data_IF_057946104190
#
_entry.id   IF_057946104190
#
_cell.length_a   1.000
_cell.length_b   1.000
_cell.length_c   1.000
_cell.angle_alpha   90.00
_cell.angle_beta   90.00
_cell.angle_gamma   90.00
#
_symmetry.space_group_name_H-M   'P 1'
#
loop_
_entity.id
_entity.type
_entity.pdbx_description
1 polymer ?
#
# COMPACT_ATOMS: atom_id res chain seq x y z
N UNK A 1 -10.85 42.70 8.54
CA UNK A 1 -10.43 41.87 9.70
C UNK A 1 -10.32 41.04 9.59
N UNK A 2 -9.84 39.68 9.46
CA UNK A 2 -9.80 38.25 9.78
C UNK A 2 -10.85 37.58 10.84
N UNK A 3 -10.88 36.74 10.18
CA UNK A 3 -10.33 34.70 10.22
C UNK A 3 -11.22 33.79 9.89
N UNK A 4 -10.58 32.84 9.34
CA UNK A 4 -10.96 31.72 9.03
C UNK A 4 -10.86 30.46 9.93
N UNK A 5 -11.25 29.43 9.34
CA UNK A 5 -11.13 27.97 10.69
C UNK A 5 -11.88 26.91 9.46
N UNK A 6 -11.24 26.21 8.50
CA UNK A 6 -10.65 25.07 9.20
C UNK A 6 -10.95 23.90 8.74
N UNK A 7 -10.85 23.18 7.53
CA UNK A 7 -11.16 21.96 7.38
C UNK A 7 -10.53 20.89 8.44
N UNK A 8 -10.90 20.48 9.14
CA UNK A 8 -10.63 19.72 10.00
C UNK A 8 -10.76 18.29 10.26
N UNK A 9 -10.18 17.91 8.65
CA UNK A 9 -10.76 16.48 8.41
C UNK A 9 -9.51 15.58 9.07
N UNK A 10 -10.29 15.24 10.18
CA UNK A 10 -9.33 14.19 11.19
C UNK A 10 -9.39 12.80 10.71
N UNK A 11 -8.43 12.09 10.71
CA UNK A 11 -7.89 11.30 9.96
C UNK A 11 -8.67 9.97 10.51
N UNK A 12 -9.94 8.91 9.80
CA UNK A 12 -10.70 8.15 9.94
C UNK A 12 -9.46 6.35 10.33
N UNK A 13 -9.83 5.90 11.53
CA UNK A 13 -8.83 5.13 11.99
C UNK A 13 -9.17 3.84 11.15
N UNK A 14 -8.68 3.02 10.84
CA UNK A 14 -8.88 1.76 10.18
C UNK A 14 -10.05 1.00 10.77
N UNK A 15 -10.04 0.73 11.81
CA UNK A 15 -11.32 -0.02 12.25
C UNK A 15 -12.40 1.15 12.31
N UNK A 16 -12.37 2.18 12.38
CA UNK A 16 -13.63 3.24 11.58
C UNK A 16 -13.97 3.11 10.37
N UNK A 17 -12.62 2.58 9.73
CA UNK A 17 -13.46 2.69 7.92
C UNK A 17 -14.27 1.41 7.48
N UNK A 18 -13.64 0.36 8.50
CA UNK A 18 -14.72 -0.99 8.16
C UNK A 18 -16.14 -0.97 8.54
N UNK A 19 -16.35 -0.05 9.76
CA UNK A 19 -17.65 0.32 10.25
C UNK A 19 -17.68 1.61 9.35
N UNK A 20 -17.56 2.42 9.34
CA UNK A 20 -17.75 3.59 8.18
C UNK A 20 -17.94 3.44 6.61
N UNK A 21 -17.43 2.11 5.93
CA UNK A 21 -18.12 1.37 4.90
C UNK A 21 -19.33 1.11 4.95
N UNK A 22 -19.89 1.08 5.83
CA UNK A 22 -21.25 0.18 6.04
C UNK A 22 -21.94 1.34 6.18
N UNK A 23 -21.97 2.43 6.83
CA UNK A 23 -22.74 3.50 7.78
C UNK A 23 -23.49 4.39 7.12
N UNK A 24 -22.17 4.86 5.84
CA UNK A 24 -22.43 5.87 4.81
C UNK A 24 -22.60 5.07 3.64
N UNK A 25 -21.88 3.72 3.37
CA UNK A 25 -22.51 3.12 1.68
C UNK A 25 -23.93 2.22 1.95
N UNK A 26 -24.76 2.57 3.25
CA UNK A 26 -26.12 2.25 3.51
C UNK A 26 -26.80 3.69 3.73
N UNK A 27 -25.78 4.69 4.17
CA UNK A 27 -26.43 6.13 3.58
C UNK A 27 -26.96 6.68 2.72
N UNK A 28 -26.05 6.08 2.08
CA UNK A 28 -26.54 6.78 0.19
C UNK A 28 -27.26 6.66 -0.43
N UNK A 29 -27.91 4.87 0.12
CA UNK A 29 -29.01 3.96 -0.36
C UNK A 29 -30.20 4.10 0.16
N UNK A 30 -29.82 4.92 1.36
CA UNK A 30 -31.17 5.38 2.27
C UNK A 30 -31.87 7.17 2.00
N UNK A 31 -30.68 7.92 1.83
CA UNK A 31 -30.75 9.04 1.84
C UNK A 31 -31.04 9.79 0.17
N UNK A 32 -31.08 9.10 -0.74
CA UNK A 32 -31.59 8.88 -2.24
C UNK A 32 -31.77 8.23 -2.57
N UNK A 33 -33.22 8.54 -3.51
CA UNK A 33 -34.47 6.98 -4.13
C UNK A 33 -33.53 5.92 -4.82
N UNK A 34 -32.51 6.39 -5.28
CA UNK A 34 -31.66 5.50 -6.14
C UNK A 34 -30.34 6.23 -6.17
N UNK A 35 -29.11 4.99 -6.19
CA UNK A 35 -27.85 5.25 -6.35
C UNK A 35 -28.07 5.00 -8.06
N UNK A 36 -27.15 5.54 -9.32
CA UNK A 36 -26.80 5.65 -10.17
C UNK A 36 -26.20 4.83 -11.10
N UNK A 37 -26.05 4.18 -12.08
CA UNK A 37 -24.40 3.60 -12.68
C UNK A 37 -24.26 4.77 -13.52
N UNK A 38 -23.04 4.77 -14.71
CA UNK A 38 -23.39 6.19 -15.34
C UNK A 38 -23.69 5.83 -16.39
N UNK A 39 -25.10 5.01 -16.83
CA UNK A 39 -25.74 4.98 -18.04
C UNK A 39 -26.88 5.98 -17.26
N UNK A 40 -27.29 6.23 -16.44
CA UNK A 40 -28.07 6.49 -15.75
C UNK A 40 -28.79 5.61 -14.95
N UNK A 41 -29.06 4.31 -15.03
CA UNK A 41 -29.61 3.25 -14.62
C UNK A 41 -29.28 2.78 -13.17
N UNK A 42 -30.32 2.78 -12.30
CA UNK A 42 -30.34 2.44 -11.06
C UNK A 42 -29.55 1.12 -10.62
N UNK A 43 -27.98 1.64 -9.65
CA UNK A 43 -27.27 0.10 -9.27
C UNK A 43 -27.80 -0.55 -8.56
N UNK A 44 -27.54 -1.62 -8.51
CA UNK A 44 -27.69 -2.98 -7.96
C UNK A 44 -26.59 -3.26 -6.50
N UNK A 45 -27.32 -3.66 -5.68
CA UNK A 45 -26.48 -3.83 -4.27
C UNK A 45 -25.61 -4.89 -4.90
N UNK A 46 -25.78 -5.55 -5.34
CA UNK A 46 -24.65 -6.86 -6.41
C UNK A 46 -23.88 -6.04 -7.16
N UNK A 47 -24.00 -5.22 -8.18
CA UNK A 47 -23.17 -4.18 -8.63
C UNK A 47 -21.84 -3.68 -7.87
N UNK A 48 -22.68 -2.64 -6.55
CA UNK A 48 -22.30 -1.98 -5.34
C UNK A 48 -21.33 -2.95 -5.14
N UNK A 49 -20.91 -4.29 -4.68
CA UNK A 49 -20.80 -5.47 -4.28
C UNK A 49 -19.10 -5.84 -5.34
N UNK A 50 -19.47 -5.58 -6.30
CA UNK A 50 -18.76 -5.91 -7.35
C UNK A 50 -18.11 -4.57 -7.46
N UNK A 51 -18.07 -3.47 -7.46
CA UNK A 51 -17.43 -2.53 -7.75
C UNK A 51 -16.34 -2.64 -6.49
N UNK A 52 -16.83 -2.59 -5.12
CA UNK A 52 -16.26 -2.97 -3.52
C UNK A 52 -15.00 -4.18 -4.04
N UNK A 53 -15.49 -5.01 -4.51
CA UNK A 53 -14.58 -6.14 -4.45
C UNK A 53 -13.45 -6.06 -5.85
N UNK A 54 -13.79 -4.95 -7.04
CA UNK A 54 -12.86 -4.65 -8.01
C UNK A 54 -12.00 -3.89 -7.42
N UNK A 55 -11.96 -3.13 -6.56
CA UNK A 55 -10.93 -2.35 -5.73
C UNK A 55 -10.23 -3.32 -5.06
N UNK A 56 -10.53 -4.60 -4.72
CA UNK A 56 -9.63 -5.68 -4.01
C UNK A 56 -9.27 -6.69 -4.75
N UNK A 57 -9.03 -6.76 -6.35
CA UNK A 57 -8.53 -7.52 -7.15
C UNK A 57 -7.08 -7.34 -6.96
N UNK A 58 -6.57 -8.74 -7.09
CA UNK A 58 -5.21 -8.89 -7.13
C UNK A 58 -4.32 -8.57 -8.28
N UNK A 59 -4.99 -8.37 -9.29
CA UNK A 59 -4.23 -8.35 -10.89
C UNK A 59 -3.88 -6.49 -11.10
N UNK A 60 -4.23 -5.76 -10.10
CA UNK A 60 -3.33 -4.24 -9.94
C UNK A 60 -1.86 -4.19 -9.74
N UNK A 61 -1.23 -5.51 -8.82
CA UNK A 61 -0.50 -5.26 -8.07
C UNK A 61 0.76 -5.81 -8.83
N UNK A 62 1.69 -4.98 -8.85
CA UNK A 62 2.96 -5.99 -9.56
C UNK A 62 3.57 -7.84 -8.74
N UNK A 63 3.63 -8.21 -10.22
CA UNK A 63 3.63 -9.52 -9.88
C UNK A 63 5.05 -10.26 -8.69
N UNK A 64 5.85 -9.60 -7.96
CA UNK A 64 6.13 -9.68 -6.49
C UNK A 64 5.20 -9.55 -5.51
N UNK A 65 4.99 -8.38 -5.44
CA UNK A 65 3.74 -8.30 -4.31
C UNK A 65 2.71 -9.09 -4.70
N UNK A 66 1.95 -9.54 -5.62
CA UNK A 66 1.47 -10.65 -5.48
C UNK A 66 1.48 -11.75 -5.15
N UNK A 67 3.34 -12.16 -5.12
CA UNK A 67 3.60 -13.54 -4.75
C UNK A 67 3.58 -13.52 -3.17
N UNK A 68 4.25 -12.02 -2.48
CA UNK A 68 4.27 -11.75 -1.63
C UNK A 68 3.05 -11.44 -0.62
N UNK A 69 1.98 -11.17 -1.46
CA UNK A 69 0.39 -11.47 -1.23
C UNK A 69 0.31 -13.00 -0.23
N UNK A 70 0.55 -14.11 -1.36
CA UNK A 70 0.27 -15.03 -1.44
C UNK A 70 0.49 -15.60 -0.29
N UNK A 71 2.35 -15.65 -0.33
CA UNK A 71 3.60 -16.45 0.53
C UNK A 71 2.84 -15.56 2.53
N UNK A 72 2.45 -14.55 2.20
CA UNK A 72 1.95 -14.08 3.61
C UNK A 72 1.17 -14.57 4.10
N UNK A 73 -0.10 -15.03 3.35
CA UNK A 73 -1.54 -15.26 3.58
C UNK A 73 -0.87 -16.88 4.03
N UNK A 74 -0.17 -17.43 3.49
CA UNK A 74 0.18 -18.81 4.41
C UNK A 74 1.45 -19.09 5.00
N UNK A 75 2.14 -18.14 5.14
CA UNK A 75 3.54 -18.20 5.84
C UNK A 75 3.35 -17.11 7.15
N UNK A 76 2.73 -16.35 6.66
CA UNK A 76 3.31 -14.98 7.14
C UNK A 76 4.92 -14.25 7.25
N UNK A 77 5.23 -14.08 8.38
CA UNK A 77 6.41 -13.95 8.24
C UNK A 77 7.43 -15.36 8.25
N UNK A 78 7.05 -16.65 8.45
CA UNK A 78 7.85 -17.13 8.97
C UNK A 78 8.42 -18.19 7.27
N UNK A 79 9.93 -19.17 7.50
CA UNK A 79 10.05 -19.55 6.64
C UNK A 79 9.20 -21.57 5.96
N UNK A 80 9.22 -20.75 4.73
CA UNK A 80 8.42 -22.17 3.99
C UNK A 80 9.25 -22.82 2.90
N UNK A 81 9.30 -23.50 2.17
CA UNK A 81 9.93 -24.74 1.37
C UNK A 81 10.82 -23.84 0.20
N UNK A 82 11.67 -24.00 -0.29
CA UNK A 82 12.06 -23.12 -1.20
C UNK A 82 11.26 -23.93 -2.59
N UNK A 83 11.26 -24.91 -2.71
CA UNK A 83 10.58 -25.65 -3.85
C UNK A 83 9.07 -25.76 -4.11
N UNK A 84 8.00 -25.07 -2.49
CA UNK A 84 6.82 -24.25 -2.85
C UNK A 84 6.99 -23.18 -3.29
N UNK A 85 7.53 -21.86 -2.67
CA UNK A 85 8.22 -20.51 -2.96
C UNK A 85 8.21 -20.48 -4.61
N UNK A 86 9.30 -21.79 -5.16
CA UNK A 86 9.63 -21.39 -6.68
C UNK A 86 8.41 -21.96 -7.66
N UNK A 87 7.52 -23.28 -6.89
CA UNK A 87 6.43 -23.13 -7.82
C UNK A 87 5.84 -22.01 -7.66
N UNK A 88 5.05 -21.16 -6.54
CA UNK A 88 4.27 -20.39 -6.38
C UNK A 88 5.03 -19.06 -7.02
N UNK A 89 5.91 -18.83 -7.12
CA UNK A 89 6.59 -17.52 -8.04
C UNK A 89 6.57 -17.95 -9.70
N UNK A 90 6.54 -18.82 -10.23
CA UNK A 90 6.71 -19.11 -11.53
C UNK A 90 5.06 -19.11 -11.78
N UNK A 91 4.14 -19.32 -11.11
CA UNK A 91 2.42 -19.11 -10.85
C UNK A 91 2.49 -17.56 -11.22
N UNK A 92 2.80 -17.12 -10.44
CA UNK A 92 2.80 -15.63 -10.61
C UNK A 92 3.28 -14.83 -11.27
N UNK A 93 4.19 -15.17 -12.49
CA UNK A 93 5.04 -14.67 -13.27
C UNK A 93 6.55 -14.38 -12.92
N UNK A 94 6.94 -14.75 -11.37
CA UNK A 94 7.96 -13.87 -11.23
C UNK A 94 9.13 -15.12 -10.64
N UNK A 95 10.18 -14.70 -10.04
CA UNK A 95 11.68 -16.07 -9.80
C UNK A 95 12.11 -15.96 -7.98
N UNK A 96 12.25 -16.94 -7.70
CA UNK A 96 12.64 -16.30 -5.88
C UNK A 96 13.56 -15.84 -6.01
N UNK A 97 14.66 -15.89 -6.89
CA UNK A 97 15.74 -15.24 -7.14
C UNK A 97 15.39 -13.46 -7.02
N UNK A 98 14.16 -13.23 -8.09
CA UNK A 98 14.07 -12.02 -8.21
C UNK A 98 13.32 -11.56 -7.12
N UNK A 99 12.52 -12.26 -6.36
CA UNK A 99 12.18 -11.50 -4.95
C UNK A 99 13.47 -11.03 -3.81
N UNK A 100 14.37 -11.83 -3.89
CA UNK A 100 15.51 -11.92 -3.30
C UNK A 100 16.60 -10.39 -3.67
N UNK A 101 16.18 -10.36 -4.75
CA UNK A 101 16.98 -9.22 -6.03
C UNK A 101 16.09 -8.05 -5.48
N UNK A 102 14.72 -8.30 -5.39
CA UNK A 102 14.25 -7.35 -4.88
C UNK A 102 13.85 -6.93 -3.69
N UNK A 103 14.81 -7.24 -2.98
CA UNK A 103 14.85 -6.82 -1.33
C UNK A 103 13.48 -7.52 -0.49
N UNK A 104 12.72 -8.08 -1.25
CA UNK A 104 11.61 -8.40 -0.32
C UNK A 104 11.74 -9.99 0.40
N UNK A 105 12.35 -11.01 -0.22
CA UNK A 105 12.58 -12.25 0.12
C UNK A 105 13.61 -12.16 0.22
N UNK A 106 14.10 -13.54 2.03
CA UNK A 106 14.95 -14.23 2.05
C UNK A 106 15.61 -15.37 1.47
N UNK A 107 16.55 -15.63 0.91
CA UNK A 107 16.64 -17.03 0.56
C UNK A 107 17.79 -17.71 1.36
N UNK A 108 17.72 -19.08 1.83
CA UNK A 108 19.08 -19.68 2.26
C UNK A 108 18.42 -21.37 3.23
N UNK A 109 19.54 -22.31 2.97
CA UNK A 109 19.26 -23.62 3.30
C UNK A 109 18.15 -24.21 2.85
N UNK A 110 17.68 -24.11 1.19
CA UNK A 110 16.71 -24.66 0.93
C UNK A 110 14.85 -23.91 1.21
N UNK A 111 15.20 -22.18 1.95
CA UNK A 111 14.08 -22.10 2.63
C UNK A 111 14.12 -20.53 2.02
N UNK A 112 12.76 -20.42 1.85
CA UNK A 112 12.59 -19.09 1.49
C UNK A 112 11.51 -18.51 2.67
N UNK A 113 11.89 -17.07 3.03
CA UNK A 113 10.53 -16.15 3.88
C UNK A 113 10.95 -14.68 3.54
N UNK A 114 9.50 -14.00 3.91
CA UNK A 114 9.50 -12.48 3.54
C UNK A 114 10.39 -11.75 4.85
N UNK A 115 10.88 -10.43 3.95
CA UNK A 115 11.86 -9.34 4.84
C UNK A 115 10.42 -8.86 6.12
N UNK A 116 10.71 -8.76 7.10
CA UNK A 116 9.62 -7.82 8.27
C UNK A 116 10.39 -6.13 8.00
N UNK A 117 9.69 -5.43 8.51
CA UNK A 117 9.87 -3.94 8.35
C UNK A 117 11.26 -3.54 8.79
N UNK A 118 11.05 -4.56 9.58
CA UNK A 118 12.74 -3.80 10.50
C UNK A 118 14.28 -4.70 9.63
N UNK A 119 14.22 -5.21 9.00
CA UNK A 119 14.36 -5.68 8.01
C UNK A 119 15.61 -5.11 6.81
N UNK A 120 14.55 -4.08 6.24
CA UNK A 120 14.68 -3.52 5.39
C UNK A 120 15.38 -1.77 5.89
N UNK A 121 17.01 -1.96 4.62
CA UNK A 121 17.51 -0.40 4.86
C UNK A 121 17.38 0.52 5.58
N UNK A 122 17.20 1.04 6.49
CA UNK A 122 17.18 2.22 7.11
C UNK A 122 17.97 3.61 5.98
N UNK A 123 18.70 3.32 5.53
CA UNK A 123 19.68 4.60 4.08
C UNK A 123 18.83 4.26 2.97
N UNK A 124 17.36 3.44 2.86
CA UNK A 124 16.69 2.61 0.99
C UNK A 124 16.67 4.22 0.56
N UNK A 125 16.79 4.51 -0.87
CA UNK A 125 16.39 5.32 -1.51
C UNK A 125 16.06 4.92 -2.87
N UNK A 126 14.30 4.89 -2.88
CA UNK A 126 13.57 4.30 -4.34
C UNK A 126 14.32 4.78 -5.52
N UNK A 127 15.23 5.85 -4.90
CA UNK A 127 15.69 6.48 -6.95
C UNK A 127 16.93 5.36 -7.11
N UNK A 128 17.66 4.87 -6.52
CA UNK A 128 18.45 4.07 -6.59
C UNK A 128 18.04 2.49 -7.21
N UNK A 129 17.18 2.47 -6.43
CA UNK A 129 16.29 1.35 -6.97
C UNK A 129 15.47 0.80 -8.11
N UNK A 130 15.66 -0.35 -8.60
CA UNK A 130 15.47 -0.44 -10.12
C UNK A 130 14.43 -1.62 -10.02
N UNK A 131 13.92 -1.89 -9.00
CA UNK A 131 12.93 -2.93 -8.50
C UNK A 131 12.12 -2.68 -7.55
N UNK A 132 11.29 -1.80 -7.83
CA UNK A 132 10.52 -1.55 -6.57
C UNK A 132 9.34 -1.90 -6.57
N UNK A 133 9.14 -3.09 -5.70
CA UNK A 133 7.51 -3.72 -5.90
C UNK A 133 6.83 -2.92 -4.62
N UNK A 134 5.49 -2.42 -4.78
CA UNK A 134 4.55 -2.14 -3.96
C UNK A 134 4.38 -2.68 -2.52
N UNK A 135 5.04 -4.10 -2.12
CA UNK A 135 5.40 -4.47 -0.84
C UNK A 135 6.72 -3.90 -0.49
N UNK A 136 7.89 -3.39 -0.94
CA UNK A 136 8.71 -2.96 -0.25
C UNK A 136 8.95 -1.52 -0.30
N UNK A 137 7.99 -1.16 -1.24
CA UNK A 137 7.76 0.47 -0.84
C UNK A 137 6.86 0.27 0.62
N UNK A 138 5.50 -0.36 0.74
CA UNK A 138 4.79 0.01 1.85
C UNK A 138 5.35 -0.26 2.88
N UNK A 139 6.24 -1.55 3.36
CA UNK A 139 7.15 -1.86 4.38
C UNK A 139 7.92 -1.00 4.95
N UNK A 140 9.28 0.17 3.83
CA UNK A 140 9.49 1.30 3.70
C UNK A 140 8.91 2.21 4.25
N UNK A 141 7.75 2.27 3.83
CA UNK A 141 6.99 3.69 4.36
C UNK A 141 6.73 3.58 5.96
N UNK A 142 6.24 1.96 6.45
CA UNK A 142 6.37 1.51 8.04
C UNK A 142 7.36 1.88 8.68
N UNK A 143 8.37 1.27 8.19
CA UNK A 143 9.56 1.52 8.80
C UNK A 143 9.96 2.95 8.99
N UNK A 144 9.90 3.87 8.08
CA UNK A 144 9.97 5.26 7.97
C UNK A 144 9.05 5.78 8.71
N UNK A 145 8.04 5.73 9.06
CA UNK A 145 7.22 6.41 10.08
C UNK A 145 7.03 6.18 11.47
N UNK A 146 7.13 4.97 11.64
CA UNK A 146 7.79 4.38 13.17
C UNK A 146 8.98 5.20 13.44
N UNK A 147 10.10 5.38 12.80
CA UNK A 147 11.37 5.33 13.10
C UNK A 147 11.52 6.90 12.55
N UNK A 148 11.41 7.39 12.23
CA UNK A 148 11.29 8.90 12.07
C UNK A 148 10.29 9.76 11.67
N UNK A 149 8.69 9.42 11.58
CA UNK A 149 7.75 10.00 11.81
C UNK A 149 7.12 10.19 10.29
N UNK A 150 5.89 11.16 9.72
CA UNK A 150 5.35 11.61 8.73
C UNK A 150 6.07 12.12 8.22
N UNK A 151 7.12 12.36 8.45
CA UNK A 151 8.36 13.70 6.91
C UNK A 151 8.72 12.95 6.84
N UNK A 152 9.39 12.08 7.14
CA UNK A 152 10.73 10.91 6.40
C UNK A 152 9.66 10.02 5.42
N UNK A 153 8.65 9.61 5.85
CA UNK A 153 7.84 8.32 5.20
C UNK A 153 7.33 9.32 3.91
N UNK A 154 6.99 10.59 3.76
CA UNK A 154 7.02 11.74 2.81
C UNK A 154 7.85 11.99 1.90
N UNK A 155 8.97 11.89 2.77
CA UNK A 155 10.06 11.98 1.58
C UNK A 155 10.08 10.83 0.38
N UNK A 156 9.67 9.71 1.22
CA UNK A 156 9.66 8.28 0.65
C UNK A 156 8.63 8.08 -0.67
N UNK A 157 7.61 8.65 -0.33
CA UNK A 157 6.33 8.99 -0.70
C UNK A 157 6.04 9.44 -2.16
N UNK A 158 6.95 11.08 -1.76
CA UNK A 158 7.32 11.88 -2.93
C UNK A 158 8.17 11.12 -4.10
N UNK A 159 8.89 10.15 -3.97
CA UNK A 159 9.83 9.45 -4.96
C UNK A 159 8.96 8.63 -5.77
N UNK A 160 7.99 7.75 -5.02
CA UNK A 160 7.16 6.05 -5.11
C UNK A 160 5.68 7.10 -5.93
N UNK A 161 5.57 8.25 -5.89
CA UNK A 161 3.94 9.22 -6.05
C UNK A 161 3.29 7.99 -6.87
N UNK A 162 3.90 7.92 -8.14
CA UNK A 162 2.89 6.72 -9.25
C UNK A 162 2.38 5.62 -8.75
N UNK A 163 3.11 5.27 -7.22
CA UNK A 163 2.63 4.13 -6.94
C UNK A 163 1.64 4.13 -5.64
N UNK A 164 1.21 5.63 -5.06
CA UNK A 164 1.12 5.72 -3.83
C UNK A 164 -0.56 5.26 -3.53
N UNK A 165 -1.42 5.46 -4.44
CA UNK A 165 -2.76 4.64 -4.49
C UNK A 165 -2.76 3.09 -4.40
N UNK A 166 -1.31 2.59 -4.99
CA UNK A 166 -1.55 1.45 -5.18
C UNK A 166 -0.79 0.74 -3.58
N UNK A 167 0.29 1.43 -2.98
CA UNK A 167 0.15 1.26 -1.42
C UNK A 167 -0.48 1.34 -0.83
N UNK A 168 -0.94 2.15 -0.83
CA UNK A 168 -2.68 2.32 0.16
C UNK A 168 -3.91 1.66 0.38
N UNK A 169 -3.91 0.95 -1.33
CA UNK A 169 -4.84 0.06 -1.73
C UNK A 169 -3.91 -1.46 -0.41
N UNK A 170 -2.68 -1.61 -0.56
CA UNK A 170 -2.02 -2.84 -0.17
C UNK A 170 -2.23 -3.08 1.36
N UNK A 171 -1.80 -1.52 1.83
CA UNK A 171 -1.92 -1.75 3.50
C UNK A 171 -3.63 -2.17 3.83
N UNK A 172 -4.28 -1.63 2.98
CA UNK A 172 -5.66 -2.07 3.87
C UNK A 172 -6.18 -3.23 3.83
N UNK A 173 -5.70 -4.13 2.46
CA UNK A 173 -5.73 -5.51 2.40
C UNK A 173 -4.79 -5.97 3.49
N UNK A 174 -3.65 -5.87 3.43
CA UNK A 174 -2.81 -6.49 4.75
C UNK A 174 -3.50 -5.93 6.04
N UNK A 175 -3.67 -4.89 6.90
CA UNK A 175 -4.79 -4.72 7.51
C UNK A 175 -5.61 -5.65 8.08
N UNK A 176 -6.78 -6.24 6.75
CA UNK A 176 -8.05 -6.70 6.80
C UNK A 176 -7.41 -8.48 7.26
N UNK A 177 -6.42 -8.42 6.35
CA UNK A 177 -5.67 -9.81 6.80
C UNK A 177 -5.72 -10.32 8.25
N UNK A 178 -4.74 -9.66 8.76
CA UNK A 178 -3.63 -9.37 9.47
C UNK A 178 -4.87 -9.74 10.51
N UNK A 179 -5.96 -8.78 10.55
CA UNK A 179 -7.45 -8.71 11.70
C UNK A 179 -7.92 -10.13 11.60
N UNK A 180 -8.69 -10.60 10.23
CA UNK A 180 -8.76 -12.09 10.25
C UNK A 180 -8.44 -13.16 10.76
N UNK A 181 -6.76 -13.15 10.61
CA UNK A 181 -5.89 -13.72 11.06
C UNK A 181 -5.16 -13.85 12.53
N UNK A 182 -6.23 -12.65 13.17
CA UNK A 182 -5.25 -12.32 14.85
C UNK A 182 -4.09 -12.29 14.83
N UNK A 183 -3.34 -11.64 13.58
CA UNK A 183 -2.25 -10.93 13.82
C UNK A 183 -2.19 -9.44 13.91
N UNK A 184 -2.31 -9.09 15.60
CA UNK A 184 -2.62 -7.62 15.87
C UNK A 184 -1.20 -6.58 15.75
N UNK A 185 -0.11 -7.43 15.66
CA UNK A 185 1.14 -6.50 16.16
C UNK A 185 1.47 -5.85 14.42
N UNK A 186 0.97 -6.80 13.14
CA UNK A 186 1.13 -6.64 12.09
C UNK A 186 -0.12 -5.79 11.52
N UNK A 187 -1.42 -6.36 11.88
CA UNK A 187 -2.35 -5.12 11.76
C UNK A 187 -2.14 -3.43 12.53
N UNK A 188 -1.88 -3.42 13.69
CA UNK A 188 -1.02 -2.14 14.54
C UNK A 188 -0.34 -1.28 13.15
N UNK A 189 0.48 -2.17 12.88
CA UNK A 189 1.55 -1.25 11.95
C UNK A 189 0.71 -0.94 10.63
N UNK A 190 -0.51 -1.85 9.89
CA UNK A 190 -0.92 -1.66 8.34
C UNK A 190 -1.40 0.12 9.05
N UNK A 191 -2.52 0.01 10.22
CA UNK A 191 -3.61 0.73 10.54
C UNK A 191 -2.76 1.58 10.79
N UNK A 192 -1.65 2.22 11.61
CA UNK A 192 -1.01 3.30 11.64
C UNK A 192 -0.18 3.92 10.20
N UNK A 193 0.12 3.30 9.61
CA UNK A 193 0.61 4.01 7.86
C UNK A 193 -0.92 4.45 7.58
N UNK A 194 -1.86 4.17 7.70
CA UNK A 194 -3.07 4.24 6.86
C UNK A 194 -3.94 5.53 7.78
N UNK A 195 -3.72 5.82 8.99
CA UNK A 195 -3.88 7.00 9.80
C UNK A 195 -3.56 7.80 9.50
N UNK A 196 -1.84 7.80 9.20
CA UNK A 196 -1.30 8.62 8.96
C UNK A 196 -0.80 9.30 7.47
N UNK A 197 -1.74 8.52 6.87
CA UNK A 197 -1.33 9.03 5.15
C UNK A 197 -1.58 10.27 4.94
N UNK A 198 -2.60 10.84 5.16
CA UNK A 198 -3.18 12.26 4.29
C UNK A 198 -1.96 13.01 4.83
N UNK A 199 -1.17 13.10 6.75
CA UNK A 199 -0.23 13.55 6.92
C UNK A 199 1.18 13.28 6.02
N UNK A 200 1.16 12.04 5.73
CA UNK A 200 2.72 11.61 4.87
C UNK A 200 2.16 12.35 3.86
N UNK A 201 1.32 12.08 2.68
CA UNK A 201 0.77 12.55 1.25
C UNK A 201 0.99 14.45 1.75
N UNK A 202 0.96 15.16 2.83
CA UNK A 202 0.76 16.41 2.73
C UNK A 202 2.09 16.74 2.64
N UNK A 203 2.94 16.01 3.79
CA UNK A 203 4.47 16.06 3.84
C UNK A 203 5.01 15.49 2.75
N UNK A 204 4.76 14.70 1.82
CA UNK A 204 5.21 14.20 0.08
C UNK A 204 5.16 15.70 -0.42
N UNK A 205 4.23 16.24 -0.57
CA UNK A 205 4.07 17.27 -1.38
C UNK A 205 4.65 18.84 -1.20
N UNK A 206 5.52 18.49 -0.27
CA UNK A 206 6.45 19.74 0.30
C UNK A 206 7.54 19.43 -0.74
N UNK A 207 7.65 17.85 -1.05
CA UNK A 207 9.44 17.84 -1.29
C UNK A 207 9.15 17.80 -3.21
N UNK A 208 9.22 18.80 -3.83
CA UNK A 208 9.60 19.19 -5.05
C UNK A 208 9.81 17.64 -5.75
N UNK A 209 9.19 16.87 -6.74
CA UNK A 209 9.52 16.07 -7.95
C UNK A 209 10.70 16.64 -8.05
N UNK A 210 11.60 16.16 -7.99
CA UNK A 210 13.19 16.24 -8.64
C UNK A 210 13.41 15.97 -10.33
N UNK A 211 12.59 16.99 -10.90
CA UNK A 211 12.47 16.37 -12.44
C UNK A 211 13.41 17.60 -12.55
N UNK A 212 14.59 16.23 -12.93
CA UNK A 212 16.06 16.46 -13.60
C UNK A 212 15.37 16.80 -15.19
N UNK A 213 14.48 17.52 -15.69
CA UNK A 213 13.79 17.66 -16.92
C UNK A 213 13.72 19.34 -17.00
N UNK A 214 14.25 19.77 -16.29
CA UNK A 214 13.91 20.97 -16.25
C UNK A 214 15.59 21.91 -15.86
N UNK A 215 16.27 21.15 -16.34
CA UNK A 215 17.87 21.14 -16.06
C UNK A 215 18.52 20.74 -17.79
N UNK A 216 17.76 20.48 -18.89
CA UNK A 216 17.94 20.13 -20.09
C UNK A 216 17.68 21.51 -20.73
N UNK A 217 17.65 22.45 -20.41
CA UNK A 217 16.68 23.66 -21.17
C UNK A 217 17.34 24.98 -20.76
N UNK A 218 18.74 25.16 -20.02
CA UNK A 218 19.21 25.51 -19.10
C UNK A 218 20.28 26.76 -19.66
N UNK A 219 21.44 26.08 -20.76
CA UNK A 219 22.15 26.46 -21.33
C UNK A 219 22.95 26.36 -22.77
N UNK A 220 22.25 27.47 -23.22
CA UNK A 220 22.94 27.91 -24.88
C UNK A 220 22.90 29.06 -24.67
N UNK A 221 24.23 29.87 -24.08
CA UNK A 221 24.75 31.00 -24.71
C UNK A 221 25.91 31.50 -25.47
#
# INVERSE_FOLDING_TARGET
MTKGSGDDRSPVAPVDLSQAIIGPGMGVFSKYSAVLEADGSPMTVRTALQLINRFLAEDDFDHDTQFCLHWFDQYGWAEGAYGEADVLARAKATSVAGLDDAGVAKTGAGKVRLLRPNEYPADWDPRKDTRIPIWEALHQLIRALRDQGESSAGQILAVVKTKSEAIRQLAYRLYTLCERRGWAEDARAYNELVTSWTAIESAAGQFPETNEQLKLFGEKQ
#
